data_IF_294647245642
#
_entry.id   IF_294647245642
#
_cell.length_a   1.000
_cell.length_b   1.000
_cell.length_c   1.000
_cell.angle_alpha   90.00
_cell.angle_beta   90.00
_cell.angle_gamma   90.00
#
_symmetry.space_group_name_H-M   'P 1'
#
loop_
_entity.id
_entity.type
_entity.pdbx_description
1 polymer ?
#
# COMPACT_ATOMS: atom_id res chain seq x y z
N UNK A 1 36.27 37.47 -21.70
CA UNK A 1 35.02 37.36 -21.02
C UNK A 1 34.69 36.07 -21.71
N UNK A 2 35.33 34.77 -22.74
CA UNK A 2 34.73 33.61 -23.14
C UNK A 2 35.26 32.63 -22.09
N UNK A 3 36.38 32.85 -21.23
CA UNK A 3 36.54 32.12 -20.16
C UNK A 3 35.64 31.68 -18.81
N UNK A 4 34.82 32.98 -18.64
CA UNK A 4 34.10 32.94 -17.36
C UNK A 4 32.56 32.10 -18.48
N UNK A 5 32.33 32.25 -19.63
CA UNK A 5 31.04 31.85 -20.11
C UNK A 5 30.97 30.13 -19.90
N UNK A 6 31.96 29.45 -19.97
CA UNK A 6 32.38 27.97 -19.53
C UNK A 6 32.64 27.57 -18.48
N UNK A 7 32.83 28.63 -17.41
CA UNK A 7 32.59 28.00 -16.16
C UNK A 7 31.09 27.85 -15.05
N UNK A 8 30.86 29.06 -15.98
CA UNK A 8 28.95 28.89 -15.70
C UNK A 8 28.18 27.84 -16.06
N UNK A 9 28.44 27.63 -17.30
CA UNK A 9 27.97 26.26 -18.58
C UNK A 9 28.59 24.75 -17.36
N UNK A 10 29.56 24.60 -16.75
CA UNK A 10 30.45 23.63 -16.31
C UNK A 10 29.31 23.43 -14.93
N UNK A 11 28.72 24.54 -14.11
CA UNK A 11 28.21 24.45 -12.97
C UNK A 11 26.86 24.24 -13.22
N UNK A 12 25.96 24.84 -14.10
CA UNK A 12 24.34 24.15 -14.74
C UNK A 12 24.53 22.82 -14.79
N UNK A 13 25.29 22.29 -15.45
CA UNK A 13 25.59 20.95 -15.78
C UNK A 13 25.32 19.80 -14.82
N UNK A 14 26.06 20.30 -13.62
CA UNK A 14 26.06 19.28 -12.28
C UNK A 14 25.10 19.87 -11.41
N UNK A 15 24.62 20.51 -11.55
CA UNK A 15 22.82 21.13 -10.88
C UNK A 15 21.89 20.19 -10.97
N UNK A 16 22.15 19.24 -12.04
CA UNK A 16 20.95 18.43 -12.09
C UNK A 16 21.56 16.87 -11.27
N UNK A 17 21.03 17.27 -9.93
CA UNK A 17 20.70 16.70 -9.30
C UNK A 17 19.90 15.14 -9.38
N UNK A 18 20.34 14.23 -9.99
CA UNK A 18 19.70 13.07 -10.17
C UNK A 18 18.06 13.15 -9.22
N UNK A 19 16.88 13.40 -9.39
CA UNK A 19 15.76 13.45 -9.03
C UNK A 19 15.20 12.30 -9.62
N UNK A 20 15.60 11.14 -8.95
CA UNK A 20 15.92 9.60 -9.72
C UNK A 20 14.66 9.44 -9.34
N UNK A 21 13.71 8.93 -10.48
CA UNK A 21 12.18 8.87 -10.14
C UNK A 21 11.81 8.00 -9.91
N UNK A 22 10.68 8.10 -8.75
CA UNK A 22 10.46 6.67 -8.09
C UNK A 22 10.01 5.32 -8.96
N UNK A 23 10.71 4.75 -8.32
CA UNK A 23 10.68 2.59 -9.20
C UNK A 23 10.30 2.08 -8.04
N UNK A 24 9.79 0.73 -8.52
CA UNK A 24 9.19 -0.34 -7.53
C UNK A 24 10.49 -1.59 -8.16
N UNK A 25 11.59 -1.65 -8.82
CA UNK A 25 12.30 -2.92 -8.44
C UNK A 25 13.01 -3.42 -8.01
N UNK A 26 13.24 -3.09 -6.64
CA UNK A 26 13.87 -3.39 -5.59
C UNK A 26 13.57 -5.13 -5.42
N UNK A 27 14.35 -5.66 -5.69
CA UNK A 27 14.23 -7.43 -5.55
C UNK A 27 15.13 -8.00 -4.77
N UNK A 28 14.36 -9.26 -4.24
CA UNK A 28 15.04 -10.29 -3.34
C UNK A 28 14.46 -9.77 -2.02
N UNK A 29 15.26 -11.08 -1.05
CA UNK A 29 15.08 -11.41 -0.05
C UNK A 29 15.88 -10.98 0.80
N UNK A 30 15.58 -9.84 2.20
CA UNK A 30 16.59 -9.19 3.06
C UNK A 30 16.02 -9.81 4.43
N UNK A 31 17.22 -10.29 4.67
CA UNK A 31 16.78 -11.00 6.02
C UNK A 31 17.33 -10.47 7.69
N UNK A 32 16.97 -10.58 8.71
CA UNK A 32 17.86 -10.05 10.05
C UNK A 32 18.13 -11.06 10.68
N UNK A 33 18.97 -11.26 11.24
CA UNK A 33 19.10 -11.89 12.51
C UNK A 33 19.11 -11.28 14.15
N UNK A 34 18.47 -10.08 14.11
CA UNK A 34 18.34 -9.71 15.52
C UNK A 34 16.96 -10.57 15.80
N UNK A 35 17.52 -11.16 17.01
CA UNK A 35 16.00 -11.76 17.23
C UNK A 35 14.88 -10.58 18.73
N UNK A 36 15.08 -9.55 18.44
CA UNK A 36 14.29 -8.53 18.83
C UNK A 36 13.51 -7.62 17.21
N UNK A 37 14.04 -7.81 16.56
CA UNK A 37 13.17 -7.60 15.11
C UNK A 37 11.51 -8.28 15.28
N UNK A 38 10.64 -7.76 15.36
CA UNK A 38 9.19 -8.62 14.66
C UNK A 38 9.15 -9.02 13.10
N UNK A 39 10.14 -8.47 12.82
CA UNK A 39 10.19 -8.78 10.79
C UNK A 39 11.42 -9.56 10.87
N UNK A 40 11.13 -10.36 10.45
CA UNK A 40 12.76 -11.77 10.37
C UNK A 40 13.20 -10.98 8.52
N UNK A 41 12.07 -11.00 7.78
CA UNK A 41 12.72 -10.51 6.94
C UNK A 41 11.78 -9.54 5.65
N UNK A 42 11.92 -8.90 4.69
CA UNK A 42 11.31 -8.81 3.55
C UNK A 42 11.19 -8.93 2.57
N UNK A 43 10.54 -9.91 1.65
CA UNK A 43 10.91 -10.04 0.24
C UNK A 43 9.97 -9.20 -0.90
N UNK A 44 11.12 -8.62 -1.52
CA UNK A 44 10.68 -7.79 -2.34
C UNK A 44 10.65 -7.86 -4.20
N UNK A 45 9.23 -8.02 -4.65
CA UNK A 45 8.77 -8.86 -5.79
C UNK A 45 9.87 -8.09 -7.34
N UNK A 46 10.26 -7.01 -7.18
CA UNK A 46 10.86 -6.30 -8.38
C UNK A 46 9.41 -5.49 -9.27
N UNK A 47 8.10 -5.41 -8.42
CA UNK A 47 6.53 -5.12 -8.93
C UNK A 47 6.29 -4.84 -7.96
N UNK A 48 6.80 -3.67 -6.96
CA UNK A 48 6.27 -2.90 -6.12
C UNK A 48 5.55 -3.61 -5.07
N UNK A 49 5.24 -5.17 -4.80
CA UNK A 49 5.17 -6.17 -3.84
C UNK A 49 5.94 -6.38 -2.96
N UNK A 50 5.89 -6.57 -2.17
CA UNK A 50 6.93 -6.93 -0.70
C UNK A 50 5.78 -7.63 0.37
N UNK A 51 6.63 -8.86 0.29
CA UNK A 51 6.11 -10.28 1.71
C UNK A 51 6.51 -9.20 2.93
N UNK A 52 5.90 -9.29 4.17
CA UNK A 52 6.47 -9.16 5.45
C UNK A 52 6.69 -10.02 6.38
N UNK A 53 7.40 -10.38 6.11
CA UNK A 53 7.87 -11.91 7.34
C UNK A 53 6.70 -12.76 7.74
N UNK A 54 5.67 -12.87 6.46
CA UNK A 54 4.62 -14.17 6.34
C UNK A 54 3.41 -13.31 7.17
N UNK A 55 3.45 -12.25 7.49
CA UNK A 55 2.44 -11.33 8.21
C UNK A 55 1.43 -10.56 7.24
N UNK A 56 1.89 -10.92 6.25
CA UNK A 56 1.17 -9.74 5.40
C UNK A 56 1.83 -9.55 3.55
N UNK A 57 0.88 -8.86 3.00
CA UNK A 57 1.76 -8.55 1.79
C UNK A 57 1.48 -6.57 2.07
N UNK A 58 2.68 -5.43 1.76
CA UNK A 58 2.43 -4.55 1.35
C UNK A 58 2.99 -3.83 -0.08
N UNK A 59 2.15 -3.00 -0.44
CA UNK A 59 2.59 -1.88 -1.58
C UNK A 59 4.43 -1.28 -1.09
N UNK A 60 5.20 -0.67 -2.27
CA UNK A 60 6.05 -0.23 -1.77
C UNK A 60 6.60 0.72 -3.11
N UNK A 61 7.49 1.64 -2.82
CA UNK A 61 8.26 2.47 -3.88
C UNK A 61 9.80 2.43 -3.55
N UNK A 62 10.70 2.88 -4.18
CA UNK A 62 11.83 3.44 -3.98
C UNK A 62 12.26 4.78 -4.43
N UNK A 63 12.55 5.45 -3.83
CA UNK A 63 13.21 6.62 -4.45
C UNK A 63 14.38 7.56 -3.66
N UNK A 64 15.64 7.62 -4.41
CA UNK A 64 16.93 7.53 -3.90
C UNK A 64 17.44 7.00 -3.34
N UNK A 65 18.07 6.82 -1.95
CA UNK A 65 18.30 5.66 -0.84
C UNK A 65 17.22 5.27 -0.53
N UNK A 66 16.07 6.17 -0.41
CA UNK A 66 14.68 5.96 0.26
C UNK A 66 13.62 4.63 0.17
N UNK A 67 13.70 2.81 0.53
CA UNK A 67 12.31 2.63 0.84
C UNK A 67 11.12 2.68 1.33
N UNK A 68 9.93 3.02 0.62
CA UNK A 68 8.62 3.31 1.56
C UNK A 68 8.00 2.02 1.55
N UNK A 69 7.38 1.37 2.27
CA UNK A 69 6.50 0.37 2.40
C UNK A 69 5.01 0.56 3.02
N UNK A 70 4.20 0.08 2.39
CA UNK A 70 2.72 -0.09 3.50
C UNK A 70 2.27 -0.98 3.76
N UNK A 71 2.30 -1.67 4.93
CA UNK A 71 1.95 -2.79 5.12
C UNK A 71 0.27 -3.47 5.51
N UNK A 72 0.06 -1.65 6.54
CA UNK A 72 -1.63 -1.57 6.46
C UNK A 72 -1.94 -0.74 7.19
N UNK A 73 -1.40 -0.39 8.68
CA UNK A 73 -1.35 0.63 9.62
C UNK A 73 -0.76 1.83 9.79
N UNK A 74 0.75 1.45 9.57
CA UNK A 74 2.29 2.70 9.44
C UNK A 74 2.59 2.60 8.51
N UNK A 75 3.70 3.14 8.02
CA UNK A 75 4.60 3.11 6.85
C UNK A 75 6.00 2.76 7.27
N UNK A 76 6.54 2.24 6.83
CA UNK A 76 7.67 1.46 7.34
C UNK A 76 8.55 2.24 6.37
N UNK A 77 10.03 2.81 6.36
CA UNK A 77 10.98 3.57 5.37
C UNK A 77 12.05 3.25 6.00
N UNK A 78 12.84 2.46 5.05
CA UNK A 78 14.35 2.23 5.23
C UNK A 78 15.53 3.38 4.02
N UNK A 79 16.45 2.91 4.42
CA UNK A 79 17.34 3.70 3.91
C UNK A 79 18.10 2.31 3.44
N UNK A 80 18.17 2.11 1.59
CA UNK A 80 19.16 1.16 1.05
C UNK A 80 20.43 1.65 1.04
N UNK A 81 21.15 0.82 1.07
CA UNK A 81 22.52 0.97 0.75
C UNK A 81 23.48 -0.14 0.66
N UNK A 82 24.68 -0.32 0.02
CA UNK A 82 25.24 -1.45 -0.50
C UNK A 82 24.34 -2.71 0.22
N UNK A 83 23.32 -3.38 -0.76
CA UNK A 83 22.54 -4.52 -0.57
C UNK A 83 21.92 -4.71 0.96
N UNK A 84 21.87 -3.16 1.54
CA UNK A 84 21.14 -2.80 2.86
C UNK A 84 20.20 -2.45 3.13
N UNK A 85 18.92 -2.55 3.94
CA UNK A 85 18.09 -2.10 4.51
C UNK A 85 18.12 -1.54 6.04
N UNK A 86 18.35 -0.35 6.03
CA UNK A 86 18.10 -0.03 7.47
C UNK A 86 16.65 0.51 7.94
N UNK A 87 16.19 0.32 9.12
CA UNK A 87 15.18 0.60 9.07
C UNK A 87 15.44 2.33 9.76
N UNK A 88 13.95 3.42 10.12
CA UNK A 88 14.31 4.80 10.05
C UNK A 88 12.59 4.95 10.15
N UNK A 89 11.52 4.45 10.35
CA UNK A 89 10.29 4.57 10.89
C UNK A 89 10.34 3.45 12.29
N UNK A 90 9.30 3.46 13.23
CA UNK A 90 8.71 3.21 14.32
C UNK A 90 8.88 1.82 14.65
N UNK A 91 8.45 1.03 13.69
CA UNK A 91 8.70 -0.25 13.30
C UNK A 91 9.69 -1.18 13.03
N UNK A 92 10.24 -0.49 12.37
CA UNK A 92 11.78 -1.02 11.60
C UNK A 92 12.69 -0.29 12.22
N UNK A 93 12.49 0.86 13.24
CA UNK A 93 13.86 1.58 13.46
C UNK A 93 14.94 0.46 13.96
N UNK A 94 15.99 1.08 14.07
CA UNK A 94 17.24 0.41 14.68
C UNK A 94 17.63 -1.04 14.09
N UNK A 95 17.11 -1.65 13.21
CA UNK A 95 17.15 -3.08 12.47
C UNK A 95 17.55 -2.73 11.39
N UNK A 96 18.60 -4.03 10.79
CA UNK A 96 19.11 -4.33 9.36
C UNK A 96 18.57 -5.73 9.01
N UNK A 97 18.12 -5.19 7.36
CA UNK A 97 18.15 -6.11 7.00
C UNK A 97 19.07 -6.31 5.57
N UNK A 98 20.06 -7.53 5.54
CA UNK A 98 20.80 -7.87 4.35
C UNK A 98 20.64 -8.51 3.21
N UNK A 99 20.65 -8.48 2.58
CA UNK A 99 20.19 -9.64 0.81
C UNK A 99 20.72 -10.35 1.02
N UNK A 100 20.18 -11.57 0.85
CA UNK A 100 20.35 -12.82 0.92
C UNK A 100 20.61 -13.47 -0.54
N UNK A 101 22.24 -12.99 -0.96
CA UNK A 101 22.58 -13.05 -2.40
C UNK A 101 22.29 -14.60 -2.98
N UNK A 102 22.13 -16.14 -1.88
CA UNK A 102 21.68 -17.21 -2.51
C UNK A 102 20.21 -17.18 -2.61
N UNK A 103 19.18 -16.73 -2.35
CA UNK A 103 18.13 -16.75 -2.77
C UNK A 103 17.71 -16.14 -3.92
N UNK A 104 16.84 -16.48 -4.69
CA UNK A 104 15.74 -15.77 -5.91
C UNK A 104 14.72 -15.70 -5.64
N UNK A 105 14.56 -14.13 -5.13
CA UNK A 105 12.90 -13.96 -5.23
C UNK A 105 12.39 -13.96 -6.66
N UNK A 106 10.95 -13.74 -6.73
CA UNK A 106 10.48 -13.93 -8.61
C UNK A 106 10.48 -12.68 -8.64
N UNK A 107 10.88 -12.50 -9.99
CA UNK A 107 10.93 -10.88 -10.49
C UNK A 107 9.49 -11.27 -10.80
N UNK A 108 8.07 -10.64 -10.38
CA UNK A 108 6.85 -10.38 -10.91
C UNK A 108 6.52 -9.03 -11.82
N UNK A 109 7.73 -8.47 -12.16
CA UNK A 109 7.66 -7.37 -13.10
C UNK A 109 7.65 -7.69 -14.97
N UNK A 110 6.48 -7.56 -15.66
CA UNK A 110 5.94 -7.41 -16.68
C UNK A 110 5.72 -7.11 -17.23
N UNK A 111 5.64 -5.44 -16.75
CA UNK A 111 5.40 -4.31 -17.52
C UNK A 111 6.10 -3.20 -16.85
N UNK A 112 7.02 -3.02 -17.65
CA UNK A 112 8.23 -1.43 -16.62
C UNK A 112 7.59 -0.58 -16.74
N UNK A 113 7.08 0.40 -17.92
CA UNK A 113 6.23 1.20 -18.19
C UNK A 113 4.70 1.40 -16.90
N UNK A 114 3.87 -0.04 -16.90
CA UNK A 114 3.28 -0.13 -16.22
C UNK A 114 3.76 0.33 -14.49
N UNK A 115 5.00 -0.58 -14.08
CA UNK A 115 5.47 -0.33 -12.80
C UNK A 115 6.23 0.62 -12.31
N UNK A 116 6.50 1.42 -13.18
CA UNK A 116 7.15 2.91 -13.09
C UNK A 116 6.03 3.63 -12.84
N UNK A 117 4.87 3.71 -13.40
CA UNK A 117 4.22 4.30 -13.32
C UNK A 117 3.12 4.11 -11.69
N UNK A 118 3.03 3.16 -11.79
CA UNK A 118 2.51 2.89 -10.38
C UNK A 118 3.56 3.15 -9.04
N UNK A 119 4.48 3.25 -9.28
CA UNK A 119 5.96 3.89 -8.45
C UNK A 119 6.03 5.30 -8.42
N UNK A 120 5.44 5.52 -9.42
CA UNK A 120 5.38 7.45 -9.10
C UNK A 120 3.88 7.58 -8.29
N UNK A 121 2.53 6.84 -8.74
CA UNK A 121 1.71 7.26 -8.41
C UNK A 121 1.30 6.76 -6.44
N UNK A 122 2.09 5.80 -6.32
CA UNK A 122 2.59 5.48 -4.83
C UNK A 122 2.92 6.34 -4.12
N UNK A 123 4.38 7.09 -4.66
CA UNK A 123 4.73 7.80 -4.35
C UNK A 123 4.15 9.44 -4.00
N UNK A 124 3.47 9.75 -4.97
CA UNK A 124 2.72 10.53 -5.58
C UNK A 124 1.22 10.80 -4.07
N UNK A 125 0.93 9.40 -3.78
CA UNK A 125 -0.28 9.20 -2.49
C UNK A 125 0.75 9.18 -1.36
N UNK A 126 1.95 8.76 -1.32
CA UNK A 126 2.86 9.08 0.03
C UNK A 126 3.13 10.36 0.47
N UNK A 127 3.44 11.24 -0.49
CA UNK A 127 3.48 12.86 -0.57
C UNK A 127 1.99 13.63 0.01
N UNK A 128 1.14 12.94 -0.46
CA UNK A 128 -0.40 13.86 -0.55
C UNK A 128 -0.85 13.14 0.91
N UNK A 129 -0.68 12.48 0.93
CA UNK A 129 -1.67 11.71 2.45
C UNK A 129 -1.00 11.25 3.41
N UNK A 130 0.59 11.11 3.89
CA UNK A 130 1.46 10.72 4.83
C UNK A 130 2.79 11.61 5.40
N UNK A 131 3.71 11.87 4.13
CA UNK A 131 4.33 12.47 4.20
C UNK A 131 4.54 13.72 5.60
N UNK A 132 3.62 14.29 5.80
CA UNK A 132 3.31 15.58 6.86
C UNK A 132 2.15 14.99 7.97
N UNK A 133 1.57 13.80 7.78
CA UNK A 133 0.43 13.67 9.16
C UNK A 133 0.56 13.16 10.31
N UNK A 134 -0.11 13.72 11.46
CA UNK A 134 -0.68 13.09 12.41
C UNK A 134 -2.02 13.07 11.73
N UNK A 135 -2.14 11.47 11.43
CA UNK A 135 -3.48 10.97 10.83
C UNK A 135 -4.33 11.30 11.30
N UNK A 136 -4.64 11.30 12.82
CA UNK A 136 -6.13 11.65 13.46
C UNK A 136 -6.32 12.73 13.52
N UNK A 137 -5.84 14.09 13.87
CA UNK A 137 -6.80 15.67 13.72
C UNK A 137 -7.34 15.52 12.62
N UNK A 138 -6.90 14.79 11.28
CA UNK A 138 -7.50 15.10 9.91
C UNK A 138 -8.74 14.66 10.02
N UNK A 139 -9.06 13.88 10.34
CA UNK A 139 -10.40 12.20 10.37
C UNK A 139 -11.66 13.77 10.98
N UNK A 140 -11.13 14.62 12.03
CA UNK A 140 -12.19 15.53 12.35
C UNK A 140 -12.44 16.67 11.45
N UNK A 141 -11.43 17.16 10.76
CA UNK A 141 -11.46 18.62 9.90
C UNK A 141 -11.95 18.40 8.80
N UNK A 142 -13.48 18.43 8.46
CA UNK A 142 -14.12 18.59 6.97
C UNK A 142 -13.49 19.11 6.08
N UNK A 143 -12.73 20.34 6.04
CA UNK A 143 -11.93 20.66 4.82
C UNK A 143 -10.76 19.55 4.30
N UNK A 144 -9.73 19.06 5.63
CA UNK A 144 -8.76 18.15 5.43
C UNK A 144 -9.60 16.51 4.46
N UNK A 145 -10.49 16.08 5.56
CA UNK A 145 -11.20 15.13 4.79
C UNK A 145 -12.02 15.36 3.39
N UNK A 146 -12.11 16.35 2.61
CA UNK A 146 -12.79 16.61 1.84
C UNK A 146 -11.27 16.75 0.40
N UNK A 147 -10.61 17.65 0.82
CA UNK A 147 -9.21 17.57 0.15
C UNK A 147 -8.59 16.06 0.01
N UNK A 148 -8.58 15.11 1.00
CA UNK A 148 -8.01 13.78 1.11
C UNK A 148 -9.12 13.18 0.33
N UNK A 149 -10.24 12.93 -0.07
CA UNK A 149 -11.39 12.06 -0.55
C UNK A 149 -10.99 12.29 -1.99
N UNK A 150 -10.82 13.97 -2.45
CA UNK A 150 -10.79 14.14 -3.76
C UNK A 150 -8.98 13.89 -4.24
N UNK A 151 -7.75 13.87 -3.49
CA UNK A 151 -6.58 13.25 -3.90
C UNK A 151 -6.93 11.36 -3.88
N UNK A 152 -7.42 10.83 -3.19
CA UNK A 152 -7.81 8.97 -3.41
C UNK A 152 -8.72 9.52 -4.33
N UNK A 153 -9.26 10.08 -4.81
CA UNK A 153 -10.45 9.95 -6.17
C UNK A 153 -9.34 9.74 -7.32
N UNK A 154 -8.77 11.10 -7.34
CA UNK A 154 -7.59 11.11 -8.02
C UNK A 154 -6.86 10.02 -8.84
N UNK A 155 -6.02 9.83 -7.45
CA UNK A 155 -5.46 8.86 -7.60
C UNK A 155 -5.85 7.40 -8.08
N UNK A 156 -6.81 6.89 -7.46
CA UNK A 156 -7.78 6.23 -7.87
C UNK A 156 -8.12 5.92 -9.68
N UNK A 157 -8.76 7.06 -10.22
CA UNK A 157 -9.64 7.21 -11.78
C UNK A 157 -7.80 7.63 -12.44
N UNK A 158 -6.58 7.70 -11.62
CA UNK A 158 -4.54 7.56 -12.26
C UNK A 158 -4.70 6.28 -12.65
N UNK A 159 -5.25 4.63 -11.71
CA UNK A 159 -5.26 3.75 -11.79
C UNK A 159 -4.31 3.11 -10.89
N UNK A 160 -4.08 4.13 -9.39
CA UNK A 160 -3.52 3.22 -7.98
C UNK A 160 -4.77 2.24 -7.60
N UNK A 161 -4.45 1.37 -7.65
CA UNK A 161 -5.07 0.39 -6.59
C UNK A 161 -5.36 0.80 -5.38
N UNK A 162 -4.15 1.11 -4.55
CA UNK A 162 -3.85 1.54 -3.35
C UNK A 162 -5.32 2.71 -2.60
N UNK A 163 -5.19 3.57 -3.53
CA UNK A 163 -6.22 4.36 -3.59
C UNK A 163 -7.58 3.79 -3.61
N UNK A 164 -7.66 3.10 -4.77
CA UNK A 164 -9.52 2.50 -5.20
C UNK A 164 -9.28 1.90 -3.77
N UNK A 165 -8.97 0.84 -3.10
CA UNK A 165 -8.91 0.49 -1.51
C UNK A 165 -9.55 1.46 -1.28
N UNK A 166 -8.67 2.32 -0.53
CA UNK A 166 -9.02 3.42 -0.04
C UNK A 166 -10.26 4.03 -0.12
N UNK A 167 -10.67 4.11 -1.55
CA UNK A 167 -12.00 4.66 -1.67
C UNK A 167 -13.01 4.15 -1.45
N UNK A 168 -13.01 2.97 -2.00
CA UNK A 168 -13.96 1.77 -1.73
C UNK A 168 -14.39 1.61 0.12
N UNK A 169 -13.11 1.69 0.94
CA UNK A 169 -13.35 1.73 1.97
C UNK A 169 -14.32 3.03 2.84
N UNK A 170 -13.93 4.67 2.16
CA UNK A 170 -14.55 5.41 2.47
C UNK A 170 -15.62 5.43 1.70
N UNK A 171 -16.43 5.05 1.00
CA UNK A 171 -17.76 4.73 0.15
C UNK A 171 -18.56 3.95 1.03
N UNK A 172 -17.53 2.86 1.82
CA UNK A 172 -18.37 1.79 2.89
C UNK A 172 -18.85 2.45 3.76
N UNK A 173 -17.69 3.08 4.64
CA UNK A 173 -18.33 4.19 5.55
C UNK A 173 -19.13 4.98 5.76
N UNK A 174 -19.41 5.21 4.65
CA UNK A 174 -20.74 6.62 4.39
C UNK A 174 -21.76 5.94 4.07
N UNK A 175 -21.74 4.90 3.75
CA UNK A 175 -22.61 3.87 3.47
C UNK A 175 -24.01 3.44 5.25
N UNK A 176 -22.62 3.59 5.64
CA UNK A 176 -22.84 2.97 7.30
C UNK A 176 -23.45 3.88 7.92
N UNK A 177 -23.22 5.53 7.40
CA UNK A 177 -23.32 6.37 8.40
C UNK A 177 -22.66 7.71 8.77
N UNK A 178 -21.28 7.41 8.11
CA UNK A 178 -19.97 7.81 7.84
C UNK A 178 -19.09 8.00 8.99
N UNK A 179 -18.25 8.53 9.49
CA UNK A 179 -17.00 8.53 10.28
C UNK A 179 -17.78 8.47 11.67
N UNK A 180 -18.83 9.37 11.77
CA UNK A 180 -19.67 9.72 13.01
C UNK A 180 -20.37 8.45 13.87
N UNK A 181 -20.83 7.42 12.84
CA UNK A 181 -21.49 6.59 13.02
C UNK A 181 -20.62 5.34 13.47
N UNK A 182 -18.81 5.42 13.34
CA UNK A 182 -18.20 3.86 12.83
C UNK A 182 -17.36 5.26 14.77
N UNK A 183 -17.29 5.87 14.79
CA UNK A 183 -16.84 6.01 15.74
C UNK A 183 -17.57 6.24 17.33
N UNK A 184 -18.92 5.87 16.96
CA UNK A 184 -19.59 5.57 18.04
C UNK A 184 -20.49 4.62 18.06
N UNK A 185 -19.98 3.55 16.91
CA UNK A 185 -20.74 2.10 16.78
C UNK A 185 -21.93 2.19 16.71
N UNK A 186 -22.68 3.38 16.15
CA UNK A 186 -24.10 3.30 15.69
C UNK A 186 -23.86 3.64 14.29
N UNK A 187 -24.03 2.03 13.97
CA UNK A 187 -23.82 2.02 12.10
C UNK A 187 -25.41 1.97 11.83
N UNK A 188 -25.23 2.25 10.66
CA UNK A 188 -26.66 1.76 9.61
C UNK A 188 -26.57 0.29 8.97
N UNK A 189 -26.97 -0.22 8.97
CA UNK A 189 -27.19 -1.94 8.10
C UNK A 189 -26.97 -1.21 7.12
N UNK A 190 -25.55 -1.87 6.61
CA UNK A 190 -25.14 -1.60 4.85
C UNK A 190 -26.60 -2.12 4.32
N UNK A 191 -26.77 -1.15 2.94
CA UNK A 191 -27.82 -1.79 1.69
C UNK A 191 -26.27 -1.93 0.25
N UNK A 192 -26.93 -2.36 -0.39
CA UNK A 192 -26.30 -2.78 -1.32
C UNK A 192 -25.99 -1.78 -2.59
N UNK A 193 -24.87 -1.38 -2.57
CA UNK A 193 -24.98 -0.40 -3.35
C UNK A 193 -23.92 -0.49 -4.74
N UNK A 194 -24.43 -0.50 -5.77
CA UNK A 194 -23.89 -1.08 -7.62
C UNK A 194 -22.49 -0.25 -7.31
N UNK A 195 -22.03 0.87 -7.04
CA UNK A 195 -21.14 1.88 -7.19
C UNK A 195 -19.41 1.10 -6.27
N UNK A 196 -19.84 1.08 -5.10
CA UNK A 196 -19.31 -0.34 -4.30
C UNK A 196 -18.70 -1.28 -4.97
N UNK A 197 -19.76 -2.32 -5.43
CA UNK A 197 -19.40 -3.40 -6.42
C UNK A 197 -18.53 -3.27 -7.30
N UNK A 198 -18.60 -2.63 -8.23
CA UNK A 198 -18.02 -1.77 -9.36
C UNK A 198 -16.54 -1.29 -9.21
N UNK A 199 -16.32 -0.47 -7.98
CA UNK A 199 -15.11 -0.19 -7.68
C UNK A 199 -14.53 -1.54 -7.40
N UNK A 200 -14.80 -2.31 -6.49
CA UNK A 200 -13.95 -3.73 -5.90
C UNK A 200 -14.28 -4.46 -6.84
N UNK A 201 -14.86 -4.66 -8.39
CA UNK A 201 -14.29 -5.24 -9.43
C UNK A 201 -13.50 -4.64 -10.23
N UNK A 202 -13.18 -3.26 -10.69
CA UNK A 202 -12.28 -2.50 -11.00
C UNK A 202 -11.01 -2.42 -10.12
N UNK A 203 -11.12 -2.67 -8.83
CA UNK A 203 -9.25 -3.11 -7.84
C UNK A 203 -9.34 -4.67 -8.30
N UNK A 204 -9.77 -5.92 -8.36
CA UNK A 204 -9.58 -6.94 -8.29
C UNK A 204 -9.27 -6.55 -10.16
N UNK A 205 -9.82 -6.48 -11.35
CA UNK A 205 -9.11 -5.95 -12.88
C UNK A 205 -7.87 -5.75 -13.07
N UNK A 206 -7.30 -4.53 -11.51
CA UNK A 206 -5.74 -3.91 -11.60
C UNK A 206 -5.19 -4.96 -11.14
N UNK A 207 -5.13 -6.25 -10.86
CA UNK A 207 -4.27 -7.37 -9.77
C UNK A 207 -3.77 -7.33 -8.95
N UNK A 208 -4.98 -6.13 -8.39
CA UNK A 208 -5.37 -6.23 -6.55
C UNK A 208 -5.38 -7.48 -6.23
N UNK A 209 -4.94 -8.43 -5.18
CA UNK A 209 -5.35 -9.61 -5.05
C UNK A 209 -6.51 -9.24 -3.62
N UNK A 210 -5.76 -8.11 -2.81
CA UNK A 210 -6.91 -7.77 -1.92
C UNK A 210 -8.43 -6.83 -2.13
N UNK A 211 -8.56 -7.00 -3.24
CA UNK A 211 -9.55 -6.50 -4.06
C UNK A 211 -10.84 -8.02 -3.56
N UNK A 212 -10.25 -8.78 -3.74
CA UNK A 212 -10.74 -10.29 -3.08
C UNK A 212 -11.47 -9.92 -1.47
N UNK A 213 -10.85 -9.46 -1.15
CA UNK A 213 -10.83 -9.43 0.57
C UNK A 213 -11.69 -8.65 1.40
N UNK A 214 -11.87 -7.01 0.61
CA UNK A 214 -12.72 -5.83 0.94
C UNK A 214 -13.78 -6.25 -0.09
N UNK A 215 -14.05 -6.84 -0.62
CA UNK A 215 -15.38 -7.37 -1.67
C UNK A 215 -16.12 -8.55 -1.03
N UNK A 216 -15.29 -9.52 -0.09
CA UNK A 216 -15.76 -10.36 0.73
C UNK A 216 -16.71 -9.69 2.07
N UNK A 217 -15.46 -9.05 2.55
CA UNK A 217 -16.23 -8.11 3.51
C UNK A 217 -17.62 -7.42 3.91
N UNK A 218 -17.34 -6.65 2.32
CA UNK A 218 -18.55 -6.03 1.85
C UNK A 218 -19.38 -7.19 2.04
N UNK A 219 -19.76 -7.93 1.09
CA UNK A 219 -21.13 -8.85 0.87
C UNK A 219 -21.42 -9.54 2.14
N UNK A 220 -20.48 -9.94 3.30
CA UNK A 220 -20.66 -10.49 4.62
C UNK A 220 -21.40 -9.12 5.58
N UNK A 221 -21.38 -7.87 5.20
CA UNK A 221 -21.49 -7.06 5.95
C UNK A 221 -22.98 -6.73 5.62
N UNK A 222 -23.13 -6.86 4.21
CA UNK A 222 -24.78 -7.37 3.38
C UNK A 222 -25.59 -8.55 4.01
N UNK A 223 -24.89 -9.54 4.30
CA UNK A 223 -25.42 -10.59 5.05
C UNK A 223 -25.47 -11.76 3.84
N UNK A 224 -24.54 -11.58 2.71
CA UNK A 224 -24.12 -12.42 1.55
C UNK A 224 -23.18 -13.28 2.13
N UNK A 225 -23.37 -13.94 3.35
CA UNK A 225 -22.22 -14.95 2.97
C UNK A 225 -22.07 -16.11 2.03
N UNK A 226 -22.73 -16.34 1.33
CA UNK A 226 -22.05 -17.85 0.10
C UNK A 226 -21.13 -16.39 -0.61
N UNK A 227 -21.60 -15.40 -1.10
CA UNK A 227 -20.88 -14.65 -2.19
C UNK A 227 -19.53 -13.71 -1.49
N UNK A 228 -19.56 -13.76 -0.05
CA UNK A 228 -18.41 -13.07 1.28
C UNK A 228 -17.51 -14.37 0.76
N UNK A 229 -18.02 -15.06 0.91
CA UNK A 229 -16.67 -16.99 1.08
C UNK A 229 -16.32 -16.80 0.03
N UNK A 230 -16.95 -17.06 -1.27
CA UNK A 230 -16.59 -17.15 -2.13
C UNK A 230 -15.13 -16.02 -2.68
N UNK A 231 -15.81 -14.87 -2.34
CA UNK A 231 -14.51 -13.91 -2.88
C UNK A 231 -13.42 -14.05 -1.78
N UNK A 232 -13.43 -14.36 -0.53
CA UNK A 232 -12.88 -14.84 0.48
C UNK A 232 -11.27 -15.62 -0.33
N UNK A 233 -12.17 -17.01 -0.83
CA UNK A 233 -11.62 -18.13 -1.52
C UNK A 233 -10.27 -17.53 -2.57
N UNK A 234 -11.38 -16.78 -3.27
CA UNK A 234 -10.67 -16.52 -4.84
C UNK A 234 -9.04 -15.57 -3.89
N UNK A 235 -9.21 -14.87 -3.21
CA UNK A 235 -7.85 -14.01 -2.78
C UNK A 235 -7.15 -15.02 -2.03
N UNK A 236 -7.25 -16.03 -0.99
CA UNK A 236 -6.97 -17.20 -0.29
C UNK A 236 -5.66 -18.08 -1.47
N UNK A 237 -6.84 -18.39 -2.25
CA UNK A 237 -6.09 -19.02 -3.65
C UNK A 237 -4.78 -18.43 -4.59
N UNK A 238 -4.83 -17.21 -4.67
CA UNK A 238 -4.45 -16.26 -4.90
C UNK A 238 -2.94 -15.52 -4.07
N UNK A 239 -2.77 -16.35 -2.49
CA UNK A 239 -2.03 -15.45 -2.01
C UNK A 239 -2.73 -14.33 -0.71
N UNK A 240 -3.96 -14.28 -0.10
CA UNK A 240 -4.00 -13.54 0.16
C UNK A 240 -3.88 -14.07 1.92
N UNK A 241 -3.21 -13.47 3.14
CA UNK A 241 -3.73 -14.33 4.42
C UNK A 241 -4.63 -13.79 4.69
N UNK A 242 -5.16 -11.70 4.25
CA UNK A 242 -5.87 -11.46 4.89
C UNK A 242 -7.29 -11.96 4.87
N UNK A 243 -7.40 -12.30 3.00
CA UNK A 243 -8.37 -13.42 3.17
C UNK A 243 -8.77 -14.32 3.63
N UNK A 244 -7.97 -14.57 4.13
CA UNK A 244 -7.96 -16.15 4.78
C UNK A 244 -7.94 -16.10 6.48
N UNK A 245 -7.90 -14.84 7.01
CA UNK A 245 -8.17 -14.44 8.23
C UNK A 245 -9.59 -13.46 8.23
N UNK A 246 -10.10 -13.00 7.29
CA UNK A 246 -11.09 -12.17 7.23
C UNK A 246 -12.40 -13.79 7.19
N UNK A 247 -12.07 -14.70 6.85
CA UNK A 247 -13.12 -16.05 6.25
C UNK A 247 -12.97 -17.01 7.76
N UNK A 248 -11.71 -17.31 8.60
CA UNK A 248 -11.61 -17.44 9.70
C UNK A 248 -12.48 -17.01 10.75
N UNK A 249 -11.71 -15.60 10.72
CA UNK A 249 -12.92 -14.27 11.60
C UNK A 249 -14.12 -14.42 11.85
N UNK A 250 -14.94 -14.70 10.77
CA UNK A 250 -16.55 -14.93 10.02
C UNK A 250 -16.65 -16.00 10.69
N UNK A 251 -16.07 -17.66 10.53
CA UNK A 251 -16.22 -18.85 11.12
C UNK A 251 -16.31 -18.94 12.28
N UNK A 252 -15.82 -18.37 13.07
CA UNK A 252 -15.37 -18.14 14.35
C UNK A 252 -16.58 -17.81 15.52
N UNK A 253 -17.14 -16.07 14.55
CA UNK A 253 -18.04 -15.31 14.66
C UNK A 253 -19.45 -15.93 15.09
N UNK A 254 -19.73 -17.08 14.33
CA UNK A 254 -20.73 -17.86 14.32
C UNK A 254 -21.20 -19.20 14.74
N UNK A 255 -20.17 -19.41 15.79
CA UNK A 255 -19.83 -20.22 16.66
C UNK A 255 -20.69 -20.17 17.82
N UNK A 256 -20.26 -18.67 18.05
CA UNK A 256 -20.49 -17.98 19.48
C UNK A 256 -22.23 -17.66 19.61
#
# INVERSE_FOLDING_TARGET
>A
MTKYILFLLGIIASGVFNAQEADNNLQGYFMTQSKESLYSYFAFDGNGKVDIAGYGKGDYFVKGDSVVVFPDKDIFIFKFAKNRLSGNSSWVKNTKWDLKKDSIAENNRKDDALAKKNAKLLYEYYRKTRAKSNDLEKLFDESAMANYTKTIDDLCNRGLAKACMEKFGLMVMEDIGGMGAVLTSKTKKPKQNPEIIKLGQKIISMGEVEGHTVMGSYYYSLGDKIKAEKEWQKGTDKGSTKAGLAQFEAEMSEVQ
#
